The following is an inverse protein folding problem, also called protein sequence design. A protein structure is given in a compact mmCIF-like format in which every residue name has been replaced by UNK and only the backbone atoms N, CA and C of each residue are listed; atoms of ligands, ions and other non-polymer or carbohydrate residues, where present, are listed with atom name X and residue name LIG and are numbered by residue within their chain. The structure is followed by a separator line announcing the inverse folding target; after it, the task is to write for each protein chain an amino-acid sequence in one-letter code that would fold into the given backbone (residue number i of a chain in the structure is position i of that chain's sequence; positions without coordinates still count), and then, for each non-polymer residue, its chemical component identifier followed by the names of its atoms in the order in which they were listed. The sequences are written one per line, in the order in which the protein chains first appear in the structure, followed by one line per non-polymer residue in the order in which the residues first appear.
data_IF_649436383646
#
_entry.id   IF_649436383646
#
_cell.length_a   1.000
_cell.length_b   1.000
_cell.length_c   1.000
_cell.angle_alpha   90.00
_cell.angle_beta   90.00
_cell.angle_gamma   90.00
#
_symmetry.space_group_name_H-M   'P 1'
#
loop_
_entity.id
_entity.type
_entity.pdbx_description
1 polymer ?
#
# COMPACT_ATOMS: atom_id res chain seq x y z
N UNK A 1 8.61 18.15 -41.18
CA UNK A 1 9.22 18.40 -39.81
C UNK A 1 8.10 18.89 -38.53
N UNK A 2 7.81 17.88 -37.89
CA UNK A 2 7.01 18.18 -37.16
C UNK A 2 8.12 16.99 -35.38
N UNK A 3 8.41 17.78 -34.96
CA UNK A 3 9.14 17.36 -33.46
C UNK A 3 8.40 16.42 -32.76
N UNK A 4 8.87 15.21 -32.18
CA UNK A 4 8.19 14.34 -31.25
C UNK A 4 8.32 14.82 -30.26
N UNK A 5 7.48 15.69 -29.25
CA UNK A 5 7.34 16.47 -28.17
C UNK A 5 7.03 14.89 -27.06
N UNK A 6 7.61 14.56 -26.52
CA UNK A 6 7.72 13.90 -25.48
C UNK A 6 6.52 13.24 -24.97
N UNK A 7 5.54 12.50 -25.36
CA UNK A 7 5.10 11.32 -24.97
C UNK A 7 5.20 11.27 -22.94
N UNK A 8 4.43 12.65 -22.38
CA UNK A 8 4.66 12.33 -21.09
C UNK A 8 3.83 11.42 -20.83
N UNK A 9 5.03 10.17 -19.95
CA UNK A 9 4.38 9.41 -19.63
C UNK A 9 3.25 9.16 -18.50
N UNK A 10 1.94 8.78 -18.68
CA UNK A 10 0.88 9.42 -18.06
C UNK A 10 0.96 8.27 -16.45
N UNK A 11 1.55 7.20 -16.64
CA UNK A 11 2.27 6.32 -15.31
C UNK A 11 2.67 7.55 -14.36
N UNK A 12 3.93 7.99 -14.83
CA UNK A 12 4.75 8.52 -14.13
C UNK A 12 4.04 10.26 -13.31
N UNK A 13 2.87 10.60 -14.27
CA UNK A 13 1.87 11.80 -14.43
C UNK A 13 1.47 11.55 -12.88
N UNK A 14 0.84 10.29 -13.28
CA UNK A 14 -0.47 9.92 -12.11
C UNK A 14 0.72 9.58 -11.06
N UNK A 15 1.37 8.70 -10.38
CA UNK A 15 2.59 8.67 -9.62
C UNK A 15 3.27 10.25 -8.75
N UNK A 16 3.37 11.21 -9.24
CA UNK A 16 3.17 12.44 -8.80
C UNK A 16 1.89 13.20 -8.30
N UNK A 17 1.33 13.20 -9.06
CA UNK A 17 -0.11 13.70 -8.37
C UNK A 17 -0.44 13.01 -7.17
N UNK A 18 -0.29 11.68 -7.02
CA UNK A 18 -0.94 10.65 -6.19
C UNK A 18 0.50 11.31 -5.30
N UNK A 19 1.46 11.17 -5.32
CA UNK A 19 2.19 11.89 -4.32
C UNK A 19 2.19 13.04 -3.70
N UNK A 20 1.56 13.76 -4.51
CA UNK A 20 1.24 15.37 -3.97
C UNK A 20 -0.12 15.05 -3.00
N UNK A 21 -1.00 14.67 -3.71
CA UNK A 21 -2.42 14.34 -2.83
C UNK A 21 -2.46 13.90 -1.69
N UNK A 22 -1.67 12.64 -1.51
CA UNK A 22 -1.09 12.33 -0.55
C UNK A 22 -0.35 12.97 0.68
N UNK A 23 0.68 13.32 0.68
CA UNK A 23 1.70 15.17 0.92
C UNK A 23 0.47 15.78 1.57
N UNK A 24 -0.76 16.70 0.72
CA UNK A 24 -1.49 17.70 1.31
C UNK A 24 -2.56 17.16 1.97
N UNK A 25 -2.85 15.77 2.03
CA UNK A 25 -3.58 14.90 2.74
C UNK A 25 -3.30 14.82 4.11
N UNK A 26 -1.60 15.03 4.19
CA UNK A 26 -1.19 15.55 5.73
C UNK A 26 -0.28 13.70 6.17
N UNK A 27 -0.07 13.22 4.86
CA UNK A 27 0.79 11.84 5.17
C UNK A 27 1.91 12.02 4.54
N UNK A 28 3.47 12.14 5.57
CA UNK A 28 4.14 12.95 5.13
C UNK A 28 5.34 11.69 4.78
N UNK A 29 5.21 10.43 5.52
CA UNK A 29 5.72 9.14 4.73
C UNK A 29 5.14 8.16 4.07
N UNK A 30 6.00 7.57 2.89
CA UNK A 30 5.15 6.15 2.43
C UNK A 30 4.96 5.24 3.48
N UNK A 31 5.22 5.12 4.71
CA UNK A 31 5.02 4.10 5.80
C UNK A 31 3.69 4.78 6.39
N UNK A 32 3.49 6.11 6.55
CA UNK A 32 2.35 6.27 7.45
C UNK A 32 0.86 6.17 6.10
N UNK A 33 1.22 5.89 5.12
CA UNK A 33 0.31 6.00 4.41
C UNK A 33 -0.34 4.75 4.11
N UNK A 34 0.74 3.92 3.56
CA UNK A 34 0.44 2.36 3.43
C UNK A 34 -0.14 1.76 4.80
N UNK A 35 0.28 1.94 6.20
CA UNK A 35 -0.35 1.93 7.35
C UNK A 35 -1.76 2.33 7.23
N UNK A 36 -2.15 3.53 6.60
CA UNK A 36 -3.46 4.29 6.27
C UNK A 36 -4.36 3.22 5.85
N UNK A 37 -4.00 2.54 4.40
CA UNK A 37 -4.23 1.69 3.67
C UNK A 37 -4.47 0.22 3.58
N UNK A 38 -3.66 -0.56 4.31
CA UNK A 38 -2.82 -1.58 4.46
C UNK A 38 -2.79 -2.04 3.24
N UNK A 39 -1.72 -1.33 2.63
CA UNK A 39 -1.12 -1.61 1.30
C UNK A 39 0.41 -1.58 1.39
N UNK A 40 1.11 -2.68 1.02
CA UNK A 40 2.80 -2.15 0.81
C UNK A 40 3.63 -1.29 0.74
N UNK A 41 4.10 -0.50 1.24
CA UNK A 41 5.11 0.78 0.88
C UNK A 41 5.79 0.31 -0.35
N UNK A 42 6.19 -0.88 -0.73
CA UNK A 42 6.56 -0.65 -1.89
C UNK A 42 5.73 -0.86 -3.43
N UNK A 43 4.23 -1.47 -3.17
CA UNK A 43 3.09 -0.79 -4.04
C UNK A 43 3.17 0.45 -4.21
N UNK A 44 2.51 1.04 -2.84
CA UNK A 44 2.45 2.60 -3.14
C UNK A 44 3.78 3.29 -4.03
N UNK A 45 4.82 2.93 -2.83
CA UNK A 45 5.83 3.42 -3.98
C UNK A 45 6.15 2.90 -5.73
N UNK A 46 6.08 2.38 -5.90
CA UNK A 46 5.74 1.61 -7.00
C UNK A 46 4.84 2.46 -8.01
N UNK A 47 3.82 2.42 -7.29
CA UNK A 47 2.82 3.60 -7.62
C UNK A 47 3.32 5.39 -7.84
N UNK A 48 3.56 5.64 -6.63
CA UNK A 48 4.27 6.56 -6.96
C UNK A 48 5.71 7.08 -8.23
N UNK A 49 6.68 6.07 -8.11
CA UNK A 49 7.01 6.12 -9.67
C UNK A 49 6.83 5.77 -10.70
N UNK A 50 5.62 5.55 -10.62
CA UNK A 50 5.26 5.54 -12.08
C UNK A 50 5.31 4.11 -12.76
N UNK A 51 5.59 2.80 -12.04
CA UNK A 51 5.41 1.86 -12.48
C UNK A 51 3.92 1.48 -12.67
N UNK A 52 2.85 2.12 -11.75
CA UNK A 52 1.74 1.43 -11.99
C UNK A 52 1.07 0.53 -10.88
N UNK A 53 -0.03 0.52 -10.70
CA UNK A 53 -0.05 -0.04 -9.85
C UNK A 53 -1.62 -1.06 -10.27
N UNK A 54 -2.30 -2.14 -9.61
CA UNK A 54 -3.41 -2.94 -9.50
C UNK A 54 -4.68 -2.33 -9.51
N UNK A 55 -5.57 -2.69 -10.23
CA UNK A 55 -6.84 -1.91 -9.95
C UNK A 55 -7.57 -1.82 -8.70
N UNK A 56 -7.80 -2.75 -7.74
CA UNK A 56 -7.67 -2.49 -6.43
C UNK A 56 -7.01 -1.70 -5.90
N UNK A 57 -5.56 -1.81 -5.99
CA UNK A 57 -4.80 -0.68 -5.52
C UNK A 57 -5.36 1.17 -5.73
N UNK A 58 -5.40 0.68 -7.14
CA UNK A 58 -6.03 1.97 -7.81
C UNK A 58 -7.14 2.90 -7.29
N UNK A 59 -8.02 2.31 -6.82
CA UNK A 59 -10.25 2.42 -6.33
C UNK A 59 -9.55 2.27 -5.01
N UNK A 60 -8.55 1.79 -4.07
CA UNK A 60 -8.36 2.36 -2.32
C UNK A 60 -7.15 3.56 -2.59
N UNK A 61 -6.50 3.78 -3.54
CA UNK A 61 -6.34 5.06 -3.29
C UNK A 61 -7.00 6.37 -3.96
N UNK A 62 -7.84 6.08 -4.60
CA UNK A 62 -8.74 6.68 -5.18
C UNK A 62 -9.69 7.11 -3.87
N UNK A 63 -10.27 6.19 -3.23
CA UNK A 63 -11.41 6.65 -2.36
C UNK A 63 -10.76 7.32 -0.95
N UNK A 64 -9.71 6.70 -0.34
CA UNK A 64 -8.58 7.56 0.16
C UNK A 64 -8.22 8.79 0.05
N UNK A 65 -8.37 9.21 -0.69
CA UNK A 65 -7.99 10.44 -1.91
C UNK A 65 -9.24 11.44 -2.19
N UNK A 66 -10.70 10.58 -1.87
CA UNK A 66 -11.48 11.43 -2.14
C UNK A 66 -11.71 11.67 -3.78
N UNK A 67 -10.95 10.87 -4.19
CA UNK A 67 -11.38 11.21 -5.99
C UNK A 67 -12.17 10.11 -6.50
N UNK A 68 -13.00 10.86 -7.73
CA UNK A 68 -13.89 10.14 -8.01
C UNK A 68 -13.44 8.55 -8.39
N UNK A 69 -14.37 7.68 -8.18
CA UNK A 69 -13.62 6.07 -8.34
C UNK A 69 -13.55 5.61 -10.14
N UNK A 70 -12.40 4.85 -10.69
CA UNK A 70 -12.28 4.48 -11.71
C UNK A 70 -11.31 6.10 -12.25
N UNK A 71 -11.23 7.32 -12.13
CA UNK A 71 -10.82 8.43 -12.56
C UNK A 71 -9.35 8.28 -12.89
N UNK A 72 -8.60 7.62 -12.17
CA UNK A 72 -6.88 7.03 -11.90
C UNK A 72 -6.86 6.28 -13.86
N UNK A 73 -7.43 5.23 -13.91
CA UNK A 73 -7.43 4.30 -14.64
C UNK A 73 -8.22 5.56 -16.07
N UNK A 74 -9.06 5.80 -16.18
CA UNK A 74 -9.40 6.92 -17.18
C UNK A 74 -8.03 7.61 -17.60
N UNK A 75 -7.39 8.32 -16.94
CA UNK A 75 -6.17 9.18 -17.02
C UNK A 75 -5.56 8.66 -17.86
N UNK A 76 -5.48 7.08 -17.39
CA UNK A 76 -4.07 6.46 -17.89
C UNK A 76 -4.60 5.69 -19.39
N UNK A 77 -6.06 5.35 -19.31
CA UNK A 77 -6.76 5.37 -20.65
C UNK A 77 -6.32 6.37 -21.60
N UNK A 78 -6.34 7.57 -21.00
CA UNK A 78 -6.41 9.04 -21.64
C UNK A 78 -7.76 9.38 -22.14
N UNK A 79 -9.01 9.47 -21.51
CA UNK A 79 -10.40 9.68 -21.35
C UNK A 79 -10.60 10.97 -20.39
N UNK A 80 -9.53 11.13 -19.25
CA UNK A 80 -9.54 12.25 -18.60
C UNK A 80 -8.14 12.97 -18.68
N UNK A 81 -8.09 14.18 -17.92
CA UNK A 81 -6.94 15.07 -17.49
C UNK A 81 -6.94 14.75 -15.78
N UNK A 82 -5.67 15.08 -15.17
CA UNK A 82 -5.52 15.17 -14.02
C UNK A 82 -6.11 16.01 -13.30
N UNK A 83 -6.55 17.46 -14.12
CA UNK A 83 -6.65 18.78 -13.39
C UNK A 83 -7.86 18.72 -12.79
N UNK A 84 -8.92 18.34 -12.74
CA UNK A 84 -10.13 18.21 -12.10
C UNK A 84 -10.04 17.19 -10.82
N UNK A 85 -8.90 16.84 -10.01
CA UNK A 85 -9.27 16.32 -9.16
C UNK A 85 -9.22 17.01 -7.92
N UNK A 86 -10.02 16.52 -6.68
CA UNK A 86 -10.71 17.39 -5.31
C UNK A 86 -9.34 17.02 -4.54
N UNK A 87 -8.99 18.21 -3.84
CA UNK A 87 -8.50 18.54 -2.82
C UNK A 87 -8.69 17.26 -2.06
N UNK A 88 -7.53 16.51 -1.61
CA UNK A 88 -7.88 15.48 -0.66
C UNK A 88 -8.41 15.96 0.57
N UNK A 89 -9.03 14.48 1.29
CA UNK A 89 -9.60 15.38 2.60
C UNK A 89 -8.63 15.30 3.23
N UNK A 90 -8.01 16.52 4.13
CA UNK A 90 -6.99 16.86 5.08
C UNK A 90 -7.12 15.95 6.26
N UNK A 91 -6.43 15.09 6.72
CA UNK A 91 -6.44 14.62 7.66
C UNK A 91 -6.40 15.31 8.97
N UNK A 92 -7.68 15.32 9.62
CA UNK A 92 -7.76 16.16 10.78
C UNK A 92 -6.63 16.62 11.72
N UNK A 93 -5.94 17.55 11.41
CA UNK A 93 -4.86 18.13 12.45
C UNK A 93 -5.15 18.19 13.76
N UNK A 94 -4.89 16.94 14.54
CA UNK A 94 -4.81 16.98 15.68
C UNK A 94 -3.72 18.14 16.05
N UNK A 95 -4.31 19.56 16.82
CA UNK A 95 -3.45 20.06 17.49
C UNK A 95 -1.94 19.57 18.31
N UNK A 96 -1.01 20.29 18.16
CA UNK A 96 0.20 19.41 18.86
C UNK A 96 0.14 20.22 20.57
N UNK A 97 0.22 19.05 21.62
CA UNK A 97 0.36 19.37 22.90
C UNK A 97 -1.14 19.17 23.39
N UNK A 98 -1.70 17.46 23.48
CA UNK A 98 -2.31 17.04 25.03
C UNK A 98 -2.93 15.64 24.81
N UNK A 99 -2.19 15.06 23.96
CA UNK A 99 -3.17 14.22 23.16
C UNK A 99 -2.66 12.29 23.56
N UNK A 100 -1.98 12.40 24.29
CA UNK A 100 -1.23 11.12 24.99
C UNK A 100 -2.31 10.15 25.26
N UNK A 101 -3.28 10.65 26.52
CA UNK A 101 -4.33 10.57 27.02
C UNK A 101 -5.51 10.34 26.39
N UNK A 102 -5.93 11.01 25.88
CA UNK A 102 -7.31 10.93 25.12
C UNK A 102 -7.31 9.87 23.87
N UNK A 103 -5.98 9.72 23.28
CA UNK A 103 -6.04 8.62 21.96
C UNK A 103 -5.82 7.00 22.91
N UNK A 104 -5.72 6.66 23.91
CA UNK A 104 -5.82 5.16 24.25
C UNK A 104 -7.51 5.12 25.12
N UNK A 105 -8.07 6.33 25.35
CA UNK A 105 -9.51 6.11 25.73
C UNK A 105 -10.72 5.72 24.42
N UNK A 106 -10.27 6.75 23.08
CA UNK A 106 -10.74 6.80 22.02
C UNK A 106 -10.50 5.80 21.36
N UNK A 107 -9.14 5.18 21.20
CA UNK A 107 -8.75 3.56 20.83
C UNK A 107 -10.20 2.17 21.25
N UNK A 108 -10.13 2.45 22.60
CA UNK A 108 -10.78 1.54 23.45
C UNK A 108 -12.60 1.83 22.97
N UNK A 109 -12.99 2.63 22.51
CA UNK A 109 -14.77 3.08 22.36
C UNK A 109 -14.93 2.90 20.69
N UNK A 110 -13.84 2.51 19.68
CA UNK A 110 -13.76 2.62 18.49
C UNK A 110 -13.44 1.32 17.82
N UNK A 111 -12.78 0.72 18.51
CA UNK A 111 -12.66 -1.18 18.09
C UNK A 111 -13.97 -1.68 18.00
N UNK A 112 -14.17 -1.78 17.05
CA UNK A 112 -15.51 -3.07 17.21
C UNK A 112 -15.21 -4.32 17.75
N UNK A 113 -16.00 -4.72 18.70
CA UNK A 113 -15.81 -5.34 20.02
C UNK A 113 -15.82 -6.93 19.19
N UNK A 114 -15.12 -8.00 20.08
CA UNK A 114 -15.72 -9.41 19.24
C UNK A 114 -16.94 -9.88 19.09
N UNK A 115 -18.08 -8.99 19.68
CA UNK A 115 -19.49 -9.22 20.03
C UNK A 115 -19.83 -8.59 18.68
N UNK A 116 -19.45 -7.74 18.00
CA UNK A 116 -19.81 -6.52 16.71
C UNK A 116 -19.68 -7.40 15.92
N UNK A 117 -18.63 -7.85 15.82
CA UNK A 117 -17.64 -8.69 14.13
C UNK A 117 -18.55 -10.10 14.26
N UNK A 118 -19.00 -10.73 15.95
CA UNK A 118 -19.77 -11.94 15.48
C UNK A 118 -21.11 -11.60 15.03
N UNK A 119 -21.73 -10.72 15.49
CA UNK A 119 -23.64 -10.11 15.33
C UNK A 119 -23.21 -10.01 13.84
N UNK A 120 -21.86 -9.28 12.91
CA UNK A 120 -22.02 -9.19 12.03
C UNK A 120 -22.02 -10.12 10.61
N UNK A 121 -21.14 -11.02 11.23
CA UNK A 121 -20.31 -12.89 10.66
C UNK A 121 -21.99 -13.49 11.28
N UNK A 122 -22.73 -13.74 12.26
CA UNK A 122 -23.73 -14.08 11.87
C UNK A 122 -25.05 -13.81 11.12
N UNK A 123 -24.94 -12.69 10.79
CA UNK A 123 -25.96 -11.30 10.66
C UNK A 123 -26.13 -11.78 8.51
N UNK A 124 -24.64 -12.21 8.33
CA UNK A 124 -24.46 -12.06 6.91
C UNK A 124 -24.30 -13.69 6.67
N UNK A 125 -24.03 -14.67 7.30
CA UNK A 125 -23.80 -16.17 7.05
C UNK A 125 -24.92 -16.55 7.37
N UNK A 126 -26.06 -16.29 8.28
CA UNK A 126 -26.88 -16.92 8.92
C UNK A 126 -26.45 -18.36 9.48
N UNK A 127 -25.41 -17.94 10.26
CA UNK A 127 -24.75 -18.92 11.22
C UNK A 127 -24.51 -18.94 12.59
N UNK A 128 -24.91 -19.60 13.39
CA UNK A 128 -24.43 -19.68 15.07
C UNK A 128 -23.24 -19.16 15.14
N UNK A 129 -23.50 -18.20 16.38
CA UNK A 129 -22.48 -17.13 16.61
C UNK A 129 -21.14 -17.66 16.65
N UNK A 130 -21.90 -19.08 18.04
CA UNK A 130 -19.81 -19.80 18.07
C UNK A 130 -19.37 -20.26 16.64
N UNK A 131 -20.09 -20.68 16.00
CA UNK A 131 -19.36 -21.10 14.43
C UNK A 131 -18.87 -20.09 13.42
N UNK A 132 -19.54 -18.72 14.36
CA UNK A 132 -18.76 -17.71 12.72
C UNK A 132 -17.40 -17.34 13.90
N UNK A 133 -17.19 -17.77 15.64
CA UNK A 133 -16.03 -17.35 15.99
C UNK A 133 -14.67 -18.28 15.41
N UNK A 134 -15.58 -19.43 15.58
CA UNK A 134 -14.19 -20.61 14.76
C UNK A 134 -13.97 -20.08 13.72
N UNK A 135 -14.76 -19.93 12.68
CA UNK A 135 -14.48 -19.49 10.81
C UNK A 135 -13.43 -18.52 11.12
N UNK A 136 -14.14 -17.20 12.26
CA UNK A 136 -13.18 -15.86 11.81
C UNK A 136 -11.20 -16.42 12.53
N UNK A 137 -11.34 -17.18 13.31
CA UNK A 137 -10.38 -17.57 13.65
C UNK A 137 -9.42 -18.48 12.98
N UNK A 138 -10.40 -19.45 12.66
CA UNK A 138 -9.29 -19.80 11.36
C UNK A 138 -8.62 -19.31 10.05
N UNK A 139 -9.83 -18.65 9.44
CA UNK A 139 -9.48 -17.29 8.37
C UNK A 139 -7.99 -16.20 8.70
N UNK A 140 -8.24 -16.49 10.08
CA UNK A 140 -7.08 -14.85 10.40
C UNK A 140 -5.91 -16.15 10.63
N UNK A 141 -5.97 -17.13 11.01
CA UNK A 141 -4.78 -18.20 11.31
C UNK A 141 -4.52 -18.50 10.04
N UNK A 142 -5.19 -18.47 9.18
CA UNK A 142 -4.90 -19.02 7.45
C UNK A 142 -3.99 -17.95 7.03
N UNK A 143 -4.72 -16.44 7.19
CA UNK A 143 -4.14 -15.40 6.26
C UNK A 143 -2.60 -14.75 7.22
N UNK A 144 -2.38 -15.39 8.51
CA UNK A 144 -1.32 -15.38 9.25
C UNK A 144 -0.13 -16.03 8.33
N UNK A 145 -0.23 -17.23 8.44
CA UNK A 145 0.58 -18.45 8.12
C UNK A 145 0.92 -18.14 6.56
N UNK A 146 0.23 -17.63 5.89
CA UNK A 146 0.97 -17.48 4.53
C UNK A 146 1.25 -16.40 4.45
N UNK A 147 1.12 -15.02 4.75
CA UNK A 147 1.87 -13.90 5.41
C UNK A 147 3.78 -14.43 6.05
N UNK A 148 3.44 -15.33 6.96
CA UNK A 148 4.92 -15.88 7.19
C UNK A 148 5.56 -16.77 6.67
N UNK A 149 4.46 -17.51 5.63
CA UNK A 149 5.07 -18.31 4.18
C UNK A 149 6.04 -16.91 2.88
N UNK A 150 4.79 -16.15 2.80
CA UNK A 150 5.89 -15.24 1.77
C UNK A 150 6.80 -14.06 2.50
N UNK A 151 7.35 -14.25 3.63
CA UNK A 151 7.95 -13.72 4.59
C UNK A 151 9.40 -14.65 4.56
N UNK A 152 9.30 -16.02 4.21
CA UNK A 152 10.46 -16.77 4.14
C UNK A 152 10.65 -17.10 2.91
N UNK A 153 9.85 -17.16 1.91
CA UNK A 153 10.29 -17.39 0.32
C UNK A 153 10.85 -16.04 0.41
N UNK A 154 10.67 -15.28 0.47
CA UNK A 154 11.56 -13.39 0.09
C UNK A 154 12.79 -13.51 0.85
N UNK A 155 12.86 -14.23 2.67
CA UNK A 155 14.04 -14.69 2.71
C UNK A 155 15.39 -14.93 2.06
N UNK A 156 14.62 -16.65 1.73
CA UNK A 156 15.22 -17.27 0.88
C UNK A 156 15.69 -16.93 -0.46
N UNK A 157 14.82 -15.96 -1.12
CA UNK A 157 15.26 -15.27 -2.22
C UNK A 157 16.65 -14.25 -2.01
N UNK A 158 16.38 -13.37 -0.96
CA UNK A 158 17.36 -12.98 -0.71
C UNK A 158 18.65 -12.76 -0.44
N UNK A 159 18.27 -14.38 0.27
CA UNK A 159 20.08 -14.95 0.99
C UNK A 159 20.80 -15.10 -0.35
N UNK A 160 19.64 -15.94 -1.35
CA UNK A 160 20.26 -15.94 -2.58
C UNK A 160 20.84 -15.19 -3.62
N UNK A 161 20.38 -14.51 -3.63
CA UNK A 161 20.80 -13.25 -4.58
C UNK A 161 22.38 -12.49 -3.69
N UNK A 162 21.96 -12.48 -2.36
CA UNK A 162 23.38 -11.97 -1.60
C UNK A 162 24.80 -12.81 -1.94
N UNK A 163 24.44 -14.60 -1.98
CA UNK A 163 25.33 -15.37 -2.37
C UNK A 163 25.82 -14.97 -3.75
N UNK A 164 24.68 -15.10 -4.74
CA UNK A 164 25.67 -14.73 -5.82
C UNK A 164 25.98 -13.40 -6.47
N UNK A 165 25.86 -12.87 -5.66
CA UNK A 165 26.75 -11.26 -5.50
C UNK A 165 28.37 -11.78 -5.28
N UNK A 166 28.49 -12.29 -3.75
CA UNK A 166 29.47 -12.19 -3.43
C UNK A 166 30.50 -13.41 -4.09
N UNK A 167 29.57 -14.38 -4.36
CA UNK A 167 30.66 -15.09 -5.87
C UNK A 167 31.04 -14.26 -6.93
N UNK A 168 30.43 -13.74 -7.39
CA UNK A 168 30.62 -12.59 -8.74
C UNK A 168 31.72 -11.91 -8.48
N UNK A 169 31.59 -11.22 -7.48
CA UNK A 169 32.84 -10.29 -6.60
C UNK A 169 34.03 -11.30 -6.39
N UNK A 170 34.22 -12.44 -5.92
CA UNK A 170 35.55 -13.06 -5.50
C UNK A 170 35.76 -13.64 -6.98
N UNK A 171 35.28 -13.89 -8.17
CA UNK A 171 35.42 -14.39 -9.80
C UNK A 171 36.22 -13.27 -9.73
N UNK A 172 35.66 -11.81 -10.02
CA UNK A 172 36.01 -10.30 -10.82
C UNK A 172 37.40 -10.42 -9.95
N UNK A 173 37.84 -10.84 -8.51
CA UNK A 173 39.13 -10.52 -7.72
C UNK A 173 39.83 -11.20 -8.69
N UNK A 174 39.57 -12.51 -8.71
CA UNK A 174 40.28 -13.24 -9.31
C UNK A 174 41.09 -13.10 -10.42
N UNK A 175 39.74 -12.83 -11.51
CA UNK A 175 40.47 -12.46 -12.98
C UNK A 175 41.43 -10.98 -13.16
N UNK A 176 41.56 -10.21 -12.04
CA UNK A 176 41.94 -8.93 -12.03
C UNK A 176 43.71 -9.27 -11.84
N UNK A 177 43.85 -10.80 -10.68
CA UNK A 177 45.44 -10.83 -10.08
C UNK A 177 45.85 -11.75 -11.36
N UNK A 178 45.28 -12.15 -12.55
CA UNK A 178 46.40 -12.96 -13.01
C UNK A 178 46.67 -12.28 -14.53
N UNK A 179 46.35 -10.66 -14.50
CA UNK A 179 46.86 -9.62 -15.77
C UNK A 179 47.77 -8.50 -15.14
N UNK A 180 48.37 -9.00 -14.05
CA UNK A 180 49.46 -8.03 -13.52
C UNK A 180 50.45 -9.20 -13.71
#
# INVERSE_FOLDING_TARGET
MRHPERMVDRKALLGSAVRNARKKAGFNTLQEWAAHLDISDRTLGDLERGHGAGPNTLADVENALGWNPGKSRRFLDGEEDLEDMPAPPQRAQAEPDDDARGRAAVKVLLQPTLADLLAEASAAYQVDPAEAEDWLLRVLTIRRKARERDGQDQAVAERARQTAAARSRQRQAQTGQTRS
#
